data_IF_972428786521
#
_entry.id   IF_972428786521
#
_cell.length_a   1.000
_cell.length_b   1.000
_cell.length_c   1.000
_cell.angle_alpha   90.00
_cell.angle_beta   90.00
_cell.angle_gamma   90.00
#
_symmetry.space_group_name_H-M   'P 1'
#
loop_
_entity.id
_entity.type
_entity.pdbx_description
1 polymer ?
#
# COMPACT_ATOMS: atom_id res chain seq x y z
N UNK A 1 34.10 5.59 -0.48
CA UNK A 1 33.50 5.37 1.06
C UNK A 1 32.29 4.57 0.75
N UNK A 2 31.76 3.39 0.52
CA UNK A 2 30.57 2.77 0.38
C UNK A 2 29.93 3.17 1.55
N UNK A 3 28.49 4.05 1.18
CA UNK A 3 27.19 3.98 2.37
C UNK A 3 26.16 2.82 1.78
N UNK A 4 26.12 1.85 2.79
CA UNK A 4 25.31 1.07 2.37
C UNK A 4 24.64 1.13 3.29
N UNK A 5 23.14 1.40 1.90
CA UNK A 5 21.82 2.35 2.53
C UNK A 5 21.31 0.77 3.52
N UNK A 6 20.59 1.54 4.81
CA UNK A 6 19.92 0.77 5.91
C UNK A 6 18.87 -0.18 5.01
N UNK A 7 18.90 -1.46 4.72
CA UNK A 7 17.23 -2.01 4.37
C UNK A 7 16.80 -2.22 5.80
N UNK A 8 15.84 -1.19 6.16
CA UNK A 8 14.76 -1.77 7.27
C UNK A 8 14.06 -2.88 7.46
N UNK A 9 13.99 -3.89 8.10
CA UNK A 9 13.84 -5.13 7.98
C UNK A 9 12.44 -4.80 8.54
N UNK A 10 11.09 -5.20 7.38
CA UNK A 10 9.68 -4.46 8.26
C UNK A 10 9.36 -5.42 9.17
N UNK A 11 8.98 -4.90 10.17
CA UNK A 11 7.96 -5.43 11.59
C UNK A 11 7.22 -6.37 11.20
N UNK A 12 7.33 -7.54 10.84
CA UNK A 12 6.37 -8.52 10.69
C UNK A 12 5.82 -8.54 11.93
N UNK A 13 4.24 -8.28 12.15
CA UNK A 13 3.57 -8.06 13.29
C UNK A 13 2.80 -9.46 13.27
N UNK A 14 2.86 -9.60 14.76
CA UNK A 14 2.63 -11.21 14.90
C UNK A 14 1.52 -12.03 14.56
N UNK A 15 1.55 -12.74 13.76
CA UNK A 15 0.74 -13.71 13.22
C UNK A 15 -0.78 -13.55 13.32
N UNK A 16 -1.08 -13.62 11.94
CA UNK A 16 -2.84 -14.31 11.64
C UNK A 16 -3.56 -14.49 13.34
N UNK A 17 -4.78 -13.63 13.06
CA UNK A 17 -5.52 -13.92 13.93
C UNK A 17 -6.39 -15.25 13.01
N UNK A 18 -6.44 -16.66 13.74
CA UNK A 18 -7.29 -17.68 12.93
C UNK A 18 -8.77 -17.55 13.10
N UNK A 19 -9.42 -17.26 11.88
CA UNK A 19 -11.04 -17.04 11.78
C UNK A 19 -10.71 -18.01 10.55
N UNK A 20 -11.82 -19.25 11.03
CA UNK A 20 -11.70 -20.30 9.94
C UNK A 20 -11.79 -20.04 8.56
N UNK A 21 -10.96 -21.27 7.58
CA UNK A 21 -10.68 -21.15 5.89
C UNK A 21 -10.19 -20.23 5.54
N UNK A 22 -8.97 -19.87 5.83
CA UNK A 22 -7.71 -19.25 4.98
C UNK A 22 -6.82 -18.39 5.78
N UNK A 23 -5.77 -18.14 5.94
CA UNK A 23 -4.73 -17.95 6.47
C UNK A 23 -5.03 -15.62 6.02
N UNK A 24 -5.68 -15.30 6.50
CA UNK A 24 -5.93 -13.58 5.64
C UNK A 24 -4.64 -13.26 6.76
N UNK A 25 -3.62 -12.92 5.68
CA UNK A 25 -2.22 -12.16 6.01
C UNK A 25 -2.66 -10.35 6.44
N UNK A 26 -2.34 -10.00 7.55
CA UNK A 26 -2.62 -8.18 7.63
C UNK A 26 -0.96 -7.58 7.40
N UNK A 27 -1.37 -6.62 7.04
CA UNK A 27 0.28 -5.76 6.80
C UNK A 27 -0.22 -4.86 7.57
N UNK A 28 1.02 -3.89 8.35
CA UNK A 28 0.16 -2.38 9.05
C UNK A 28 0.50 -1.37 8.02
N UNK A 29 -0.03 -0.49 7.64
CA UNK A 29 0.50 0.70 6.90
C UNK A 29 1.44 1.18 6.51
N UNK A 30 3.06 0.97 7.22
CA UNK A 30 3.99 1.27 6.89
C UNK A 30 4.84 0.04 6.41
N UNK A 31 4.03 -1.04 6.26
CA UNK A 31 4.75 -2.36 5.64
C UNK A 31 3.93 -2.41 4.51
N UNK A 32 2.90 -1.81 4.19
CA UNK A 32 1.88 -1.71 2.62
C UNK A 32 2.45 -0.85 1.86
N UNK A 33 2.63 0.56 2.56
CA UNK A 33 3.50 1.67 1.97
C UNK A 33 5.12 1.47 1.40
N UNK A 34 5.80 0.60 2.39
CA UNK A 34 6.97 -0.04 1.70
C UNK A 34 6.38 -1.24 0.73
N UNK A 35 5.39 -2.49 0.54
CA UNK A 35 5.32 -3.16 -0.33
C UNK A 35 4.86 -2.30 -1.62
N UNK A 36 4.22 -1.10 -1.74
CA UNK A 36 3.39 -0.51 -2.89
C UNK A 36 4.40 0.84 -3.37
N UNK A 37 5.47 0.90 -2.35
CA UNK A 37 6.62 1.69 -3.13
C UNK A 37 5.89 3.30 -3.24
N UNK A 38 5.21 3.57 -1.76
CA UNK A 38 4.24 4.67 -1.65
C UNK A 38 4.65 5.17 -0.65
N UNK A 39 4.40 6.90 -0.40
CA UNK A 39 4.56 7.55 1.07
C UNK A 39 3.28 7.04 1.42
N UNK A 40 3.90 6.88 2.76
CA UNK A 40 2.86 6.89 3.89
C UNK A 40 0.94 8.01 4.00
N UNK A 41 1.54 8.88 3.71
CA UNK A 41 0.87 9.61 3.42
C UNK A 41 -0.12 10.04 2.47
N UNK A 42 0.47 9.34 1.19
CA UNK A 42 0.07 9.06 0.13
C UNK A 42 -1.16 7.85 0.48
N UNK A 43 -0.58 6.49 1.09
CA UNK A 43 -1.41 5.74 1.43
C UNK A 43 -2.61 6.29 2.37
N UNK A 44 -2.38 6.84 3.06
CA UNK A 44 -3.43 7.58 4.20
C UNK A 44 -4.74 8.35 3.38
N UNK A 45 -4.47 8.86 2.26
CA UNK A 45 -4.92 9.91 1.21
C UNK A 45 -5.80 8.27 0.49
N UNK A 46 -5.21 7.42 0.58
CA UNK A 46 -6.50 6.68 0.06
C UNK A 46 -7.11 5.89 1.08
N UNK A 47 -6.90 5.78 1.46
CA UNK A 47 -7.82 5.45 3.22
C UNK A 47 -8.68 6.44 3.38
N UNK A 48 -8.43 7.31 3.18
CA UNK A 48 -9.55 8.73 3.40
C UNK A 48 -10.75 8.42 2.31
N UNK A 49 -9.84 7.96 1.21
CA UNK A 49 -10.86 8.11 0.09
C UNK A 49 -11.46 7.38 0.01
N UNK A 50 -11.60 6.16 0.71
CA UNK A 50 -12.53 4.73 0.87
C UNK A 50 -12.12 3.92 -0.34
N UNK A 51 -10.96 4.03 -0.69
CA UNK A 51 -10.13 3.35 -2.19
C UNK A 51 -9.86 1.81 -1.46
N UNK A 52 -9.32 2.18 0.04
CA UNK A 52 -8.76 0.85 0.57
C UNK A 52 -9.11 0.72 2.11
N UNK A 53 -9.85 -0.86 2.06
CA UNK A 53 -10.34 -0.82 3.06
C UNK A 53 -9.23 -1.28 4.13
N UNK A 54 -9.40 -0.91 5.35
CA UNK A 54 -8.35 -1.03 6.72
C UNK A 54 -9.53 -1.85 7.90
N UNK A 55 -8.64 -2.24 8.54
CA UNK A 55 -9.19 -3.13 9.68
C UNK A 55 -8.60 -2.31 10.56
N UNK A 56 -9.69 -2.26 12.00
CA UNK A 56 -8.74 -1.49 12.72
C UNK A 56 -8.78 -2.75 14.16
N UNK A 57 -7.12 -3.12 14.45
CA UNK A 57 -6.83 -3.81 16.00
C UNK A 57 -6.70 -3.00 17.13
N UNK A 58 -7.75 -2.69 17.70
CA UNK A 58 -7.22 -1.63 18.55
C UNK A 58 -6.88 -0.13 18.32
N UNK A 59 -5.43 0.14 18.69
CA UNK A 59 -4.62 1.37 18.08
C UNK A 59 -3.94 1.25 16.82
N UNK A 60 -4.34 0.08 16.26
CA UNK A 60 -3.50 -0.17 15.11
C UNK A 60 -4.51 -0.10 14.06
N UNK A 61 -4.24 0.13 12.59
CA UNK A 61 -4.67 0.12 11.88
C UNK A 61 -4.35 -1.15 10.20
N UNK A 62 -4.66 -2.06 10.00
CA UNK A 62 -4.32 -2.64 9.34
C UNK A 62 -4.92 -3.42 7.87
N UNK A 63 -4.38 -3.51 6.76
CA UNK A 63 -5.02 -3.90 5.73
C UNK A 63 -4.49 -5.34 5.13
N UNK A 64 -5.73 -5.65 5.29
CA UNK A 64 -5.71 -7.47 4.43
C UNK A 64 -5.03 -7.60 3.09
N UNK A 65 -4.51 -8.37 3.08
CA UNK A 65 -3.51 -8.80 1.90
C UNK A 65 -3.69 -8.82 0.40
N UNK A 66 -5.24 -9.18 0.36
CA UNK A 66 -5.96 -8.99 -0.68
C UNK A 66 -6.43 -7.84 -1.14
N UNK A 67 -6.43 -6.96 0.09
CA UNK A 67 -6.75 -5.45 -0.02
C UNK A 67 -5.57 -4.68 -0.91
N UNK A 68 -4.18 -4.99 -0.40
CA UNK A 68 -3.29 -4.77 -1.00
C UNK A 68 -2.89 -5.11 -2.64
N UNK A 69 -3.21 -6.38 -2.49
CA UNK A 69 -3.15 -6.70 -3.93
C UNK A 69 -4.10 -6.35 -5.20
N UNK A 70 -5.03 -6.14 -4.38
CA UNK A 70 -6.71 -5.43 -5.33
C UNK A 70 -5.72 -4.03 -5.29
N UNK A 71 -5.47 -3.18 -4.07
CA UNK A 71 -5.19 -2.02 -4.92
C UNK A 71 -3.73 -1.73 -5.81
N UNK A 72 -2.81 -2.89 -5.76
CA UNK A 72 -1.65 -2.84 -6.71
C UNK A 72 -1.96 -2.72 -7.79
N UNK A 73 -2.74 -3.60 -8.54
CA UNK A 73 -3.58 -3.72 -9.96
C UNK A 73 -3.67 -2.55 -10.06
N UNK A 74 -4.71 -1.89 -9.63
CA UNK A 74 -5.32 -0.33 -9.49
C UNK A 74 -3.80 0.75 -9.78
N UNK A 75 -2.57 0.50 -9.09
CA UNK A 75 -1.35 1.57 -9.55
C UNK A 75 -0.64 1.69 -10.70
N UNK A 76 -0.26 2.35 -11.26
CA UNK A 76 0.60 2.54 -12.49
C UNK A 76 2.00 3.06 -12.50
N UNK A 77 2.79 2.22 -12.70
CA UNK A 77 4.56 3.16 -12.24
C UNK A 77 4.30 4.50 -13.23
N UNK A 78 4.96 4.94 -12.66
CA UNK A 78 5.01 6.79 -13.55
C UNK A 78 6.46 6.86 -13.23
N UNK A 79 6.90 8.06 -14.17
CA UNK A 79 8.65 8.57 -14.04
C UNK A 79 8.58 9.26 -13.43
N UNK A 80 8.79 9.97 -12.06
CA UNK A 80 9.08 11.06 -11.95
C UNK A 80 9.90 11.68 -11.28
N UNK A 81 10.98 12.64 -12.62
CA UNK A 81 11.99 13.42 -11.67
C UNK A 81 13.25 12.03 -12.03
N UNK A 82 13.15 11.12 -13.13
CA UNK A 82 13.81 10.04 -12.73
C UNK A 82 13.99 8.81 -11.95
N UNK A 83 12.77 9.02 -10.97
CA UNK A 83 12.51 7.83 -10.00
C UNK A 83 11.16 7.90 -10.30
N UNK A 84 10.95 5.80 -10.58
CA UNK A 84 9.60 5.45 -10.16
C UNK A 84 9.08 5.57 -9.07
N UNK A 85 7.39 5.94 -9.55
CA UNK A 85 6.61 6.20 -8.23
C UNK A 85 5.37 4.95 -8.77
N UNK A 86 4.64 4.65 -7.55
CA UNK A 86 3.46 4.15 -8.15
C UNK A 86 2.45 4.84 -7.96
N UNK A 87 1.52 4.88 -8.98
CA UNK A 87 0.51 6.41 -8.26
C UNK A 87 -0.71 5.40 -9.10
N UNK A 88 -2.18 5.77 -8.53
CA UNK A 88 -3.67 5.23 -8.59
C UNK A 88 -3.73 5.90 -9.59
N UNK A 89 -4.36 4.70 -10.69
CA UNK A 89 -4.55 5.28 -11.95
C UNK A 89 -6.38 5.07 -11.68
N UNK A 90 -7.01 6.46 -11.61
CA UNK A 90 -8.50 6.22 -11.83
C UNK A 90 -8.85 5.92 -12.99
N UNK A 91 -9.28 5.01 -13.55
CA UNK A 91 -10.09 5.28 -14.93
C UNK A 91 -10.72 6.00 -15.10
N UNK A 92 -11.27 7.36 -16.04
CA UNK A 92 -11.49 8.32 -15.71
C UNK A 92 -12.28 8.38 -17.81
N UNK A 93 -13.46 7.39 -18.23
CA UNK A 93 -13.68 7.15 -19.71
C UNK A 93 -12.38 7.21 -20.50
N UNK A 94 -12.86 7.54 -21.57
CA UNK A 94 -12.22 7.62 -22.80
C UNK A 94 -11.42 8.46 -22.97
N UNK A 95 -9.89 8.28 -22.89
CA UNK A 95 -8.94 9.25 -22.92
C UNK A 95 -8.21 9.95 -21.87
N UNK A 96 -8.42 10.17 -20.65
CA UNK A 96 -8.01 10.82 -19.37
C UNK A 96 -7.55 9.74 -18.22
N UNK A 97 -6.39 10.33 -17.39
CA UNK A 97 -6.26 9.38 -15.90
C UNK A 97 -5.91 10.68 -15.59
N UNK A 98 -6.64 11.07 -14.63
CA UNK A 98 -5.71 11.89 -13.47
C UNK A 98 -5.35 11.02 -12.48
N UNK A 99 -3.82 11.71 -12.91
CA UNK A 99 -2.18 10.98 -11.94
C UNK A 99 -2.56 11.62 -10.80
N UNK A 100 -3.21 11.42 -9.75
CA UNK A 100 -2.63 12.14 -7.87
C UNK A 100 -1.46 11.46 -7.54
N UNK A 101 -0.68 12.78 -6.96
CA UNK A 101 0.39 12.09 -6.43
C UNK A 101 0.67 11.55 -4.43
#
# INVERSE_FOLDING_TARGET
MSTHPHKAKPRLVPKASKDDEGLVQYYTLADTAAKLKMSRQTLYTHILAGRIKIRKFGRYSVISESEVQRFSKQLRPINVAGKQRMVYAHPTGPGGTNVYP
#
